data_IF_098435349255
#
_entry.id   IF_098435349255
#
_cell.length_a   1.000
_cell.length_b   1.000
_cell.length_c   1.000
_cell.angle_alpha   90.00
_cell.angle_beta   90.00
_cell.angle_gamma   90.00
#
_symmetry.space_group_name_H-M   'P 1'
#
loop_
_entity.id
_entity.type
_entity.pdbx_description
1 polymer ?
#
# COMPACT_ATOMS: atom_id res chain seq x y z
N UNK A 1 10.82 19.88 11.24
CA UNK A 1 10.75 19.60 9.32
C UNK A 1 9.82 18.05 9.41
N UNK A 2 8.70 18.43 8.92
CA UNK A 2 7.62 17.20 8.38
C UNK A 2 8.47 16.38 6.90
N UNK A 3 9.12 15.20 7.55
CA UNK A 3 9.52 14.01 7.15
C UNK A 3 8.32 13.52 6.37
N UNK A 4 7.99 13.77 5.09
CA UNK A 4 6.86 13.31 3.98
C UNK A 4 7.59 12.11 3.50
N UNK A 5 8.03 10.96 4.01
CA UNK A 5 8.26 9.55 3.39
C UNK A 5 7.21 9.44 2.07
N UNK A 6 7.72 9.19 1.18
CA UNK A 6 7.17 8.65 0.13
C UNK A 6 7.62 7.83 -0.89
N UNK A 7 6.76 6.25 -1.16
CA UNK A 7 7.35 5.33 -1.57
C UNK A 7 6.28 4.77 -3.05
N UNK A 8 6.84 5.48 -4.09
CA UNK A 8 5.92 5.28 -5.36
C UNK A 8 6.16 4.01 -6.40
N UNK A 9 4.96 3.05 -6.82
CA UNK A 9 5.28 2.65 -8.26
C UNK A 9 5.32 2.84 -8.91
N UNK A 10 5.82 1.97 -10.12
CA UNK A 10 5.90 2.79 -11.34
C UNK A 10 4.56 2.37 -12.03
N UNK A 11 4.20 2.45 -13.19
CA UNK A 11 3.19 2.23 -13.96
C UNK A 11 3.28 0.47 -14.54
N UNK A 12 2.77 -0.21 -14.22
CA UNK A 12 2.81 -1.72 -14.63
C UNK A 12 3.46 -2.17 -13.41
N UNK A 13 3.93 -1.91 -12.25
CA UNK A 13 4.69 -2.90 -11.53
C UNK A 13 3.58 -2.57 -10.14
N UNK A 14 2.56 -1.83 -10.39
CA UNK A 14 1.39 -1.54 -9.10
C UNK A 14 0.90 -2.69 -8.90
N UNK A 15 1.39 -3.08 -6.94
CA UNK A 15 0.40 -4.04 -6.97
C UNK A 15 -0.69 -3.84 -6.61
N UNK A 16 -1.79 -5.08 -6.51
CA UNK A 16 -3.40 -5.32 -6.96
C UNK A 16 -3.29 -5.18 -5.76
N UNK A 17 -4.52 -4.58 -5.12
CA UNK A 17 -5.24 -4.49 -4.02
C UNK A 17 -6.79 -4.21 -3.81
N UNK A 18 -7.52 -4.68 -2.40
CA UNK A 18 -9.02 -4.24 -2.47
C UNK A 18 -8.63 -2.99 -1.63
N UNK A 19 -9.78 -2.41 -1.62
CA UNK A 19 -9.66 -0.80 -0.63
C UNK A 19 -11.17 -0.99 0.02
N UNK A 20 -10.84 -0.52 1.50
CA UNK A 20 -12.39 -0.06 1.46
C UNK A 20 -13.04 0.96 1.67
N UNK A 21 -14.38 0.86 1.03
CA UNK A 21 -14.75 2.38 0.81
C UNK A 21 -16.77 2.06 1.60
N UNK A 22 -16.52 2.76 2.76
CA UNK A 22 -17.90 2.66 3.37
C UNK A 22 -17.75 1.05 4.37
N UNK A 23 -18.78 0.49 3.68
CA UNK A 23 -18.86 -1.05 3.89
C UNK A 23 -18.42 -2.07 3.00
N UNK A 24 -18.48 -1.53 2.14
CA UNK A 24 -18.04 -2.57 0.65
C UNK A 24 -15.91 -1.77 0.18
N UNK A 25 -15.57 -3.29 -0.45
CA UNK A 25 -14.16 -3.62 -0.79
C UNK A 25 -14.53 -3.49 -1.90
N UNK A 26 -13.16 -2.56 -2.86
CA UNK A 26 -13.20 -2.37 -4.08
C UNK A 26 -11.94 -2.80 -4.98
N UNK A 27 -11.76 -3.08 -5.99
CA UNK A 27 -10.33 -3.61 -6.77
C UNK A 27 -9.82 -2.51 -6.91
N UNK A 28 -8.32 -2.46 -7.18
CA UNK A 28 -7.78 -1.20 -7.46
C UNK A 28 -5.86 -1.62 -7.40
N UNK A 29 -5.54 -0.49 -7.87
CA UNK A 29 -3.85 -0.85 -7.79
C UNK A 29 -3.30 0.15 -7.08
N UNK A 30 -2.46 -0.34 -6.14
CA UNK A 30 -1.67 0.71 -5.12
C UNK A 30 -0.37 1.83 -6.13
N UNK A 31 -0.59 2.98 -5.93
CA UNK A 31 0.47 3.80 -6.77
C UNK A 31 1.13 3.99 -5.89
N UNK A 32 1.07 4.35 -4.61
CA UNK A 32 1.98 4.60 -3.40
C UNK A 32 1.74 4.67 -2.04
N UNK A 33 2.63 4.82 -1.07
CA UNK A 33 2.66 4.73 -0.06
C UNK A 33 3.36 6.11 0.48
N UNK A 34 2.63 6.32 1.58
CA UNK A 34 2.74 8.16 1.65
C UNK A 34 2.46 8.23 3.70
N UNK A 35 3.96 8.98 4.07
CA UNK A 35 4.28 8.32 5.73
C UNK A 35 3.67 9.92 6.29
N UNK A 36 2.50 9.72 7.00
CA UNK A 36 1.71 10.96 7.56
C UNK A 36 1.57 10.62 9.16
N UNK A 37 2.59 12.17 9.91
CA UNK A 37 2.86 11.39 11.05
C UNK A 37 3.76 9.89 11.59
N UNK A 38 3.18 9.26 12.47
CA UNK A 38 3.54 8.08 12.73
C UNK A 38 2.64 6.51 12.01
N UNK A 39 1.75 7.05 10.77
CA UNK A 39 1.35 6.03 9.78
C UNK A 39 1.58 6.39 8.52
N UNK A 40 1.72 4.91 8.05
CA UNK A 40 1.29 4.85 6.48
C UNK A 40 0.00 4.65 5.69
N UNK A 41 -0.23 5.64 4.86
CA UNK A 41 -0.77 5.97 4.02
C UNK A 41 -0.93 5.43 2.58
N UNK A 42 -2.21 4.71 2.00
CA UNK A 42 -2.07 3.86 0.68
C UNK A 42 -3.04 5.07 -0.45
N UNK A 43 -2.08 5.58 -1.18
CA UNK A 43 -2.61 6.23 -2.47
C UNK A 43 -3.14 5.39 -3.68
N UNK A 44 -4.45 5.00 -3.85
CA UNK A 44 -4.71 4.03 -4.75
C UNK A 44 -5.90 4.66 -5.89
N UNK A 45 -5.52 4.21 -7.40
CA UNK A 45 -6.48 4.04 -7.97
C UNK A 45 -7.19 2.75 -7.99
N UNK A 46 -9.02 3.12 -7.75
CA UNK A 46 -9.76 1.84 -7.61
C UNK A 46 -11.37 2.46 -8.33
N UNK A 47 -11.68 1.22 -8.97
CA UNK A 47 -12.98 0.85 -10.05
C UNK A 47 -14.17 0.55 -8.97
N UNK A 48 -14.46 0.95 -9.23
CA UNK A 48 -16.28 1.15 -8.78
C UNK A 48 -17.29 -0.04 -10.11
N UNK A 49 -18.37 -0.23 -9.50
CA UNK A 49 -19.39 -1.02 -10.31
C UNK A 49 -19.69 -0.97 -11.89
N UNK A 50 -19.57 0.29 -12.18
CA UNK A 50 -19.76 1.34 -13.27
C UNK A 50 -18.97 1.06 -14.08
N UNK A 51 -17.42 1.00 -13.68
CA UNK A 51 -15.98 1.10 -14.70
C UNK A 51 -15.85 2.00 -13.74
N UNK A 52 -16.47 3.21 -13.48
CA UNK A 52 -15.15 4.53 -13.05
C UNK A 52 -14.03 3.85 -11.86
N UNK A 53 -12.92 4.43 -12.57
CA UNK A 53 -12.16 4.53 -12.02
C UNK A 53 -11.85 6.04 -10.67
N UNK A 54 -11.49 6.23 -9.76
CA UNK A 54 -11.18 6.77 -8.80
C UNK A 54 -9.89 6.75 -7.69
N UNK A 55 -9.28 7.77 -7.41
CA UNK A 55 -8.19 7.77 -6.51
C UNK A 55 -8.41 8.40 -5.69
N UNK A 56 -7.85 7.62 -4.53
CA UNK A 56 -8.37 7.60 -2.92
C UNK A 56 -6.71 7.53 -2.15
N UNK A 57 -6.74 8.31 -0.89
CA UNK A 57 -5.70 8.06 -0.27
C UNK A 57 -6.70 7.65 1.40
N UNK A 58 -6.22 6.54 2.25
CA UNK A 58 -6.60 5.85 2.71
C UNK A 58 -5.48 4.89 3.80
N UNK A 59 -5.72 5.09 5.25
CA UNK A 59 -4.82 4.31 6.14
C UNK A 59 -4.47 3.16 5.65
N UNK A 60 -3.39 2.59 6.19
CA UNK A 60 -2.92 0.99 5.94
C UNK A 60 -4.25 -0.31 6.45
N UNK A 61 -4.66 0.10 7.10
CA UNK A 61 -5.90 -0.62 7.87
C UNK A 61 -7.11 -0.57 7.38
N UNK A 62 -7.63 0.20 5.79
CA UNK A 62 -8.67 0.13 5.12
C UNK A 62 -8.13 -0.16 3.62
N UNK A 63 -7.14 -1.13 3.70
CA UNK A 63 -6.20 -2.00 2.91
C UNK A 63 -6.44 -3.66 3.03
N UNK A 64 -6.32 -4.40 2.44
CA UNK A 64 -5.94 -5.69 1.84
C UNK A 64 -5.21 -6.03 0.70
N UNK A 65 -4.79 -6.83 0.52
CA UNK A 65 -3.61 -7.29 -0.78
C UNK A 65 -3.01 -9.04 -0.19
N UNK A 66 -3.36 -9.96 -1.24
CA UNK A 66 -2.21 -10.96 -1.23
C UNK A 66 -0.44 -10.61 -1.57
N UNK A 67 -0.57 -9.70 -2.14
CA UNK A 67 0.65 -9.54 -3.04
C UNK A 67 1.60 -8.51 -2.12
N UNK A 68 2.71 -9.35 -1.52
CA UNK A 68 3.52 -8.79 -0.34
C UNK A 68 3.92 -7.58 -0.66
N UNK A 69 4.19 -7.11 -1.94
CA UNK A 69 4.66 -5.79 -2.14
C UNK A 69 3.54 -4.36 -1.97
N UNK A 70 2.56 -5.25 -1.90
CA UNK A 70 1.29 -4.08 -1.58
C UNK A 70 1.29 -3.89 -0.08
N UNK A 71 1.70 -4.55 1.17
CA UNK A 71 2.04 -4.08 2.19
C UNK A 71 2.74 -2.65 2.60
N UNK A 72 2.07 -1.96 3.57
CA UNK A 72 2.81 -0.34 4.10
C UNK A 72 4.95 -1.31 4.39
N UNK A 73 5.48 -0.26 3.87
CA UNK A 73 6.73 0.04 3.73
C UNK A 73 7.62 -0.40 5.50
N UNK A 74 7.18 -0.19 6.35
CA UNK A 74 7.20 -0.96 8.26
C UNK A 74 7.03 -2.42 8.01
N UNK A 75 5.71 -2.91 7.72
CA UNK A 75 5.48 -4.20 7.88
C UNK A 75 6.31 -5.07 6.30
N UNK A 76 6.95 -4.54 5.35
CA UNK A 76 7.60 -5.21 4.38
C UNK A 76 8.80 -5.37 5.23
N UNK A 77 9.64 -4.56 5.36
CA UNK A 77 10.84 -4.37 6.28
C UNK A 77 10.73 -5.37 6.80
N UNK A 78 9.80 -5.80 8.27
CA UNK A 78 9.95 -6.26 9.49
C UNK A 78 9.63 -8.00 8.64
N UNK A 79 9.16 -8.28 7.29
CA UNK A 79 8.96 -9.11 6.67
C UNK A 79 10.40 -10.33 5.75
N UNK A 80 11.39 -9.14 6.26
CA UNK A 80 12.56 -9.57 5.54
C UNK A 80 12.92 -10.65 6.26
N UNK A 81 13.58 -12.14 5.70
CA UNK A 81 13.95 -12.61 7.07
C UNK A 81 15.23 -11.52 7.40
N UNK A 82 15.25 -11.52 8.76
CA UNK A 82 16.95 -11.22 9.65
C UNK A 82 18.06 -12.06 9.13
N UNK A 83 18.54 -12.13 7.77
CA UNK A 83 19.56 -12.48 7.91
C UNK A 83 20.25 -13.61 8.59
N UNK A 84 20.44 -14.37 8.66
CA UNK A 84 21.11 -15.25 9.46
C UNK A 84 22.70 -14.68 10.02
N UNK A 85 23.05 -14.58 11.25
CA UNK A 85 24.31 -14.70 11.63
C UNK A 85 25.51 -15.09 10.79
N UNK A 86 26.16 -14.40 9.97
CA UNK A 86 26.86 -14.82 9.08
C UNK A 86 28.15 -15.64 10.49
N UNK A 87 27.83 -16.89 9.99
CA UNK A 87 28.89 -17.75 10.59
C UNK A 87 30.03 -17.98 9.54
N UNK A 88 31.16 -17.43 10.83
CA UNK A 88 32.09 -18.56 10.57
C UNK A 88 33.39 -18.09 9.41
#
# INVERSE_FOLDING_TARGET
>A
MVTRDYEGYRAGERPAVEVCMGDAWYSGELRAWIRRADTWWAHIDYTLPDSTTHVVTVPSSRLRSDDPRAHDPDTRRAQRPRGAPSEG
#
